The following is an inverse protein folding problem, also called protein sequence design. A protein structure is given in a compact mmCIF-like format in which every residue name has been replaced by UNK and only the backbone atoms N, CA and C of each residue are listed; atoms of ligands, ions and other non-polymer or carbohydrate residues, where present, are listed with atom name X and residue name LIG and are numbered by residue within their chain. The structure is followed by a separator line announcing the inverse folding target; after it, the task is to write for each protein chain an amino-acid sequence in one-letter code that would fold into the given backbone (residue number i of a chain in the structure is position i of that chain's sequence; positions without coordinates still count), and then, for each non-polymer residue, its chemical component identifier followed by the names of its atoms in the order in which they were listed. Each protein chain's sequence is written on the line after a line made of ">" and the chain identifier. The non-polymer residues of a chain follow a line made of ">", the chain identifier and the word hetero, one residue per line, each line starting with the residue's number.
data_IF_115293948215
#
_entry.id   IF_115293948215
#
_cell.length_a   1.000
_cell.length_b   1.000
_cell.length_c   1.000
_cell.angle_alpha   90.00
_cell.angle_beta   90.00
_cell.angle_gamma   90.00
#
_symmetry.space_group_name_H-M   'P 1'
#
loop_
_entity.id
_entity.type
_entity.pdbx_description
1 polymer ?
#
# COMPACT_ATOMS: atom_id res chain seq x y z
N UNK A 1 -15.47 7.81 -8.31
CA UNK A 1 -14.99 5.97 -8.41
C UNK A 1 -13.97 5.47 -7.37
N UNK A 2 -13.02 5.94 -7.39
CA UNK A 2 -11.73 5.24 -6.66
C UNK A 2 -11.98 5.87 -5.34
N UNK A 3 -12.11 7.24 -5.01
CA UNK A 3 -12.06 8.05 -3.68
C UNK A 3 -13.10 7.32 -3.24
N UNK A 4 -14.29 6.80 -3.39
CA UNK A 4 -15.31 6.51 -2.82
C UNK A 4 -14.83 4.93 -2.22
N UNK A 5 -14.50 4.20 -3.30
CA UNK A 5 -13.60 3.04 -2.87
C UNK A 5 -12.91 3.56 -1.87
N UNK A 6 -11.77 4.11 -1.96
CA UNK A 6 -11.00 4.44 -0.25
C UNK A 6 -11.71 4.65 0.61
N UNK A 7 -12.34 5.25 0.86
CA UNK A 7 -13.78 5.99 1.97
C UNK A 7 -13.84 4.58 2.33
N UNK A 8 -14.95 3.25 1.78
CA UNK A 8 -15.10 2.31 1.82
C UNK A 8 -14.41 1.34 2.69
N UNK A 9 -12.61 1.85 1.97
CA UNK A 9 -12.28 0.64 2.74
C UNK A 9 -11.45 1.13 4.26
N UNK A 10 -11.55 2.67 4.66
CA UNK A 10 -11.38 3.19 5.79
C UNK A 10 -12.38 3.06 6.77
N UNK A 11 -13.86 2.80 6.23
CA UNK A 11 -14.81 2.38 7.46
C UNK A 11 -14.90 1.08 7.13
N UNK A 12 -14.26 0.04 6.51
CA UNK A 12 -14.27 -1.14 7.03
C UNK A 12 -12.94 -1.52 8.19
N UNK A 13 -12.26 -0.51 7.74
CA UNK A 13 -10.64 -0.27 8.80
C UNK A 13 -11.67 0.24 10.48
N UNK A 14 -12.55 1.19 10.27
CA UNK A 14 -12.82 1.79 11.33
C UNK A 14 -13.65 0.84 12.02
N UNK A 15 -14.44 0.24 11.16
CA UNK A 15 -15.23 -1.54 11.54
C UNK A 15 -14.20 -2.50 12.04
N UNK A 16 -13.12 -2.30 11.99
CA UNK A 16 -12.30 -3.89 12.56
C UNK A 16 -12.56 -4.70 11.88
N UNK A 17 -13.02 -4.89 10.48
CA UNK A 17 -13.07 -5.60 9.40
C UNK A 17 -11.91 -5.88 8.81
N UNK A 18 -11.23 -5.03 8.23
CA UNK A 18 -9.90 -5.05 8.09
C UNK A 18 -8.92 -4.19 8.45
N UNK A 19 -7.67 -5.01 8.43
CA UNK A 19 -6.18 -4.04 8.90
C UNK A 19 -5.58 -3.65 7.85
N UNK A 20 -5.47 -1.82 8.29
CA UNK A 20 -4.67 -1.67 7.44
C UNK A 20 -3.02 -1.28 7.78
N UNK A 21 -2.08 -1.32 6.82
CA UNK A 21 -0.82 -1.39 7.23
C UNK A 21 -0.51 0.23 6.94
N UNK A 22 0.79 0.44 7.96
CA UNK A 22 1.27 1.98 7.77
C UNK A 22 2.54 1.43 7.72
N UNK A 23 3.62 1.69 6.57
CA UNK A 23 5.24 1.56 6.29
C UNK A 23 5.57 3.10 6.72
N UNK A 24 7.27 2.64 7.05
CA UNK A 24 8.25 3.68 6.94
C UNK A 24 7.97 4.60 5.53
N UNK A 25 7.92 4.00 4.69
CA UNK A 25 7.95 4.58 2.96
C UNK A 25 6.58 5.57 3.31
N UNK A 26 5.75 5.15 3.78
CA UNK A 26 4.41 6.29 4.07
C UNK A 26 4.69 7.30 4.81
N UNK A 27 5.44 6.94 5.91
CA UNK A 27 6.01 7.97 6.75
C UNK A 27 6.74 9.01 6.31
N UNK A 28 8.07 8.37 5.37
CA UNK A 28 8.99 9.48 4.85
C UNK A 28 7.58 10.35 3.88
N UNK A 29 7.01 9.76 2.97
CA UNK A 29 6.28 10.33 1.68
C UNK A 29 5.72 11.65 2.53
N UNK A 30 4.71 11.62 3.72
CA UNK A 30 4.09 12.32 4.31
C UNK A 30 4.86 13.52 4.93
N UNK A 31 5.81 13.04 5.66
CA UNK A 31 6.82 14.10 5.56
C UNK A 31 7.26 15.26 4.47
N UNK A 32 8.07 14.42 3.68
CA UNK A 32 7.88 15.38 2.85
C UNK A 32 7.01 15.64 1.87
N UNK A 33 6.07 15.92 1.93
CA UNK A 33 4.78 16.55 1.74
C UNK A 33 4.72 17.83 2.34
N UNK A 34 4.60 19.22 1.04
CA UNK A 34 5.02 20.35 1.03
C UNK A 34 3.58 20.98 1.54
N UNK A 35 2.26 20.24 1.91
CA UNK A 35 1.19 20.67 2.18
C UNK A 35 0.73 20.21 3.49
N UNK A 36 1.00 21.24 4.22
CA UNK A 36 0.50 20.92 6.17
C UNK A 36 -0.58 20.30 6.04
N UNK A 37 -1.70 20.75 5.40
CA UNK A 37 -3.28 20.08 5.38
C UNK A 37 -3.03 18.56 4.94
N UNK A 38 -2.38 18.39 3.92
CA UNK A 38 -2.59 16.87 3.26
C UNK A 38 -1.46 16.19 3.83
N UNK A 39 -0.69 16.37 4.97
CA UNK A 39 0.30 16.05 5.82
C UNK A 39 -0.49 15.93 6.96
N UNK A 40 -1.41 16.40 7.42
CA UNK A 40 -1.80 16.44 9.01
C UNK A 40 -3.36 15.39 8.77
N UNK A 41 -4.00 15.50 7.58
CA UNK A 41 -4.88 14.40 6.99
C UNK A 41 -4.89 13.09 7.00
N UNK A 42 -3.60 12.84 6.38
CA UNK A 42 -2.71 11.69 6.06
C UNK A 42 -1.99 11.21 7.49
N UNK A 43 -1.76 12.02 8.25
CA UNK A 43 -1.40 11.41 9.88
C UNK A 43 -2.74 11.13 10.46
N UNK A 44 -3.80 11.83 10.28
CA UNK A 44 -4.91 11.12 11.34
C UNK A 44 -5.91 10.01 10.58
N UNK A 45 -5.50 9.66 8.87
CA UNK A 45 -5.83 8.49 8.67
C UNK A 45 -4.72 7.63 8.74
N UNK A 46 -3.57 7.14 9.14
CA UNK A 46 -2.93 6.77 9.34
C UNK A 46 -2.94 5.85 11.05
N UNK A 47 -4.13 6.72 11.76
CA UNK A 47 -4.19 6.29 12.95
C UNK A 47 -5.07 4.60 12.69
N UNK A 48 -5.92 4.80 11.49
CA UNK A 48 -6.57 3.57 11.25
C UNK A 48 -5.79 2.43 10.71
N UNK A 49 -4.30 3.04 10.66
CA UNK A 49 -3.41 1.11 10.37
C UNK A 49 -3.17 1.09 11.90
N UNK A 50 -3.45 -0.39 11.63
CA UNK A 50 -3.30 -1.68 13.06
C UNK A 50 -1.95 -1.51 13.14
N UNK A 51 -1.19 -1.97 12.17
CA UNK A 51 0.27 -2.16 11.60
C UNK A 51 1.10 -1.81 11.63
N UNK A 52 2.26 -1.44 11.94
CA UNK A 52 3.09 -0.71 11.71
C UNK A 52 4.93 -1.83 11.09
N UNK A 53 4.80 -0.72 9.82
CA UNK A 53 6.46 -1.16 9.19
C UNK A 53 7.30 -0.72 9.20
N UNK A 54 8.58 -0.67 10.41
CA UNK A 54 9.82 -0.32 10.43
C UNK A 54 10.69 -0.85 9.30
N UNK A 55 11.93 0.10 9.36
CA UNK A 55 12.98 0.02 8.08
C UNK A 55 13.76 -1.60 8.58
N UNK A 56 13.62 -2.47 7.40
CA UNK A 56 15.08 -3.56 7.46
C UNK A 56 15.49 -3.39 6.10
N UNK A 57 16.41 -4.10 6.66
CA UNK A 57 17.28 -4.76 5.30
C UNK A 57 16.89 -5.85 4.37
N UNK A 58 16.31 -6.81 4.96
CA UNK A 58 15.39 -7.48 4.18
C UNK A 58 13.73 -7.02 3.02
N UNK A 59 13.74 -5.90 3.28
CA UNK A 59 12.45 -5.13 3.04
C UNK A 59 13.09 -4.64 1.47
N UNK A 60 14.56 -3.91 2.17
CA UNK A 60 15.26 -3.19 1.15
C UNK A 60 15.69 -3.97 0.06
N UNK A 61 16.48 -5.41 0.33
CA UNK A 61 16.45 -6.42 -0.36
C UNK A 61 15.39 -7.20 -1.46
N UNK A 62 14.23 -7.32 -0.73
CA UNK A 62 13.19 -7.61 -1.75
C UNK A 62 12.93 -6.32 -2.70
N UNK A 63 12.95 -4.94 -2.41
CA UNK A 63 13.01 -3.91 -2.99
C UNK A 63 13.84 -3.92 -4.11
N UNK A 64 15.52 -4.40 -4.03
CA UNK A 64 16.03 -3.83 -5.29
C UNK A 64 15.49 -5.48 -6.02
N UNK A 65 15.33 -6.60 -5.38
CA UNK A 65 15.09 -7.88 -6.52
C UNK A 65 13.81 -7.23 -7.30
N UNK A 66 12.42 -6.40 -6.66
CA UNK A 66 11.56 -5.96 -7.22
C UNK A 66 11.88 -5.06 -8.81
N UNK A 67 13.25 -4.12 -8.02
CA UNK A 67 13.26 -3.01 -9.41
C UNK A 67 13.84 -3.93 -10.56
N UNK A 68 15.03 -4.90 -10.01
CA UNK A 68 16.05 -5.94 -11.28
C UNK A 68 14.89 -6.64 -12.07
N UNK A 69 13.57 -7.25 -11.71
CA UNK A 69 12.76 -8.21 -12.05
C UNK A 69 11.87 -7.38 -13.43
N UNK A 70 11.28 -6.15 -12.30
CA UNK A 70 9.82 -5.88 -13.05
C UNK A 70 10.15 -3.97 -13.33
N UNK A 71 11.73 -4.06 -13.28
CA UNK A 71 11.58 -2.23 -13.46
C UNK A 71 10.95 -1.74 -12.58
N UNK A 72 10.10 -1.90 -11.57
CA UNK A 72 9.22 -0.80 -10.44
C UNK A 72 10.33 0.44 -9.91
N UNK A 73 9.56 1.68 -9.65
CA UNK A 73 10.47 2.89 -9.27
C UNK A 73 10.94 2.48 -7.89
N UNK A 74 11.99 2.72 -7.43
CA UNK A 74 12.81 2.58 -5.71
C UNK A 74 11.44 2.98 -4.93
N UNK A 75 10.63 3.57 -5.08
CA UNK A 75 9.60 4.10 -3.84
C UNK A 75 9.01 2.70 -4.03
N UNK A 76 8.16 2.56 -4.93
CA UNK A 76 7.29 1.55 -5.30
C UNK A 76 7.68 0.17 -5.10
N UNK A 77 8.99 0.10 -5.43
CA UNK A 77 9.41 -1.45 -5.22
C UNK A 77 9.32 -1.63 -3.44
N UNK A 78 10.10 -0.37 -2.82
CA UNK A 78 9.60 -0.42 -1.40
C UNK A 78 8.06 -0.54 -0.47
N UNK A 79 7.49 0.62 -1.22
CA UNK A 79 5.83 -0.07 -1.20
C UNK A 79 5.33 -1.63 -1.24
N UNK A 80 5.92 -2.12 -2.44
CA UNK A 80 5.40 -3.40 -3.02
C UNK A 80 6.00 -4.31 -1.91
N UNK A 81 7.56 -4.55 -1.49
CA UNK A 81 8.22 -5.21 -0.73
C UNK A 81 7.22 -5.02 0.96
N UNK A 82 7.37 -3.82 1.59
CA UNK A 82 6.49 -3.91 2.50
C UNK A 82 5.29 -4.63 2.64
N UNK A 83 4.66 -4.91 1.65
CA UNK A 83 3.54 -5.47 1.05
C UNK A 83 3.89 -7.10 1.58
N UNK A 84 4.39 -7.50 1.06
CA UNK A 84 4.97 -8.76 0.39
C UNK A 84 6.03 -9.24 1.91
N UNK A 85 6.97 -8.60 2.80
CA UNK A 85 7.67 -9.01 3.77
C UNK A 85 6.57 -8.93 5.28
N UNK A 86 5.61 -8.67 4.67
CA UNK A 86 4.54 -8.91 6.03
C UNK A 86 3.17 -9.93 5.36
N UNK A 87 3.80 -10.45 4.32
CA UNK A 87 2.47 -11.34 3.90
C UNK A 87 0.95 -10.84 3.73
N UNK A 88 0.70 -9.33 3.16
CA UNK A 88 -0.64 -8.49 3.35
C UNK A 88 -1.25 -9.51 2.37
N UNK A 89 -2.67 -9.25 2.74
CA UNK A 89 -3.29 -9.91 1.56
C UNK A 89 -3.67 -9.57 0.57
N UNK A 90 -3.96 -7.72 0.69
CA UNK A 90 -3.85 -7.05 -0.50
C UNK A 90 -2.96 -5.76 -0.81
N UNK A 91 -2.52 -5.50 -1.75
CA UNK A 91 -2.13 -4.19 -2.09
C UNK A 91 -2.91 -3.33 -2.59
N UNK A 92 -3.45 -2.53 -2.47
CA UNK A 92 -4.03 -1.59 -3.14
C UNK A 92 -3.29 -0.29 -3.57
N UNK A 93 -3.55 0.05 -5.25
CA UNK A 93 -2.67 1.30 -5.69
C UNK A 93 -3.97 1.76 -6.78
N UNK A 94 -3.95 2.98 -6.98
CA UNK A 94 -4.00 3.58 -8.35
C UNK A 94 -3.80 3.25 -9.58
N UNK A 95 -2.40 2.98 -9.18
CA UNK A 95 -1.29 3.01 -10.39
C UNK A 95 -1.49 1.76 -11.07
N UNK A 96 -2.37 2.05 -12.69
CA UNK A 96 -2.40 1.09 -13.02
C UNK A 96 -0.97 0.46 -13.55
N UNK A 97 -0.03 0.98 -14.04
CA UNK A 97 0.88 0.86 -14.70
C UNK A 97 1.61 -0.28 -13.29
N UNK A 98 1.96 0.43 -11.76
CA UNK A 98 2.57 -0.22 -10.64
C UNK A 98 1.19 -1.57 -10.72
N UNK A 99 0.08 -1.97 -10.82
CA UNK A 99 -0.86 -3.24 -10.78
C UNK A 99 0.47 -4.04 -11.72
N UNK A 100 -0.29 -3.63 -13.42
CA UNK A 100 0.85 -4.45 -14.22
C UNK A 100 2.13 -4.64 -14.27
N UNK A 101 3.11 -4.11 -13.71
CA UNK A 101 4.28 -4.32 -13.26
C UNK A 101 4.39 -5.88 -12.17
N UNK A 102 3.75 -5.39 -11.10
CA UNK A 102 3.96 -5.65 -9.62
C UNK A 102 3.08 -7.63 -9.68
N UNK A 103 2.07 -7.81 -10.37
CA UNK A 103 1.42 -8.82 -10.95
C UNK A 103 1.94 -9.82 -11.91
N UNK A 104 3.66 -9.36 -12.31
CA UNK A 104 4.26 -10.32 -12.73
C UNK A 104 5.19 -10.47 -11.77
N UNK A 105 5.30 -9.79 -10.36
CA UNK A 105 6.47 -10.48 -9.35
C UNK A 105 6.07 -11.96 -8.66
N UNK A 106 4.58 -12.78 -9.63
CA UNK A 106 4.58 -13.83 -8.62
C UNK A 106 4.35 -13.81 -6.87
N UNK A 107 3.55 -12.81 -6.51
CA UNK A 107 3.63 -12.24 -5.19
C UNK A 107 2.30 -13.18 -4.86
N UNK A 108 2.51 -13.56 -3.58
CA UNK A 108 1.27 -13.87 -2.18
C UNK A 108 0.24 -13.11 -2.37
N UNK A 109 0.57 -11.81 -2.52
CA UNK A 109 -0.60 -10.66 -1.81
C UNK A 109 -1.67 -10.40 -3.46
N UNK A 110 -2.47 -10.14 -3.17
CA UNK A 110 -2.94 -9.58 -4.74
C UNK A 110 -2.95 -8.28 -4.66
N UNK A 111 -2.99 -7.90 -5.84
CA UNK A 111 -2.41 -6.36 -6.31
C UNK A 111 -3.39 -6.00 -7.44
N UNK A 112 -4.18 -4.76 -7.29
CA UNK A 112 -5.26 -4.30 -7.66
C UNK A 112 -5.83 -2.93 -7.28
N UNK A 113 -6.71 -2.28 -7.95
CA UNK A 113 -6.97 -0.97 -7.13
C UNK A 113 -8.19 -1.35 -6.78
N UNK A 114 -8.77 0.25 -5.63
CA UNK A 114 -9.50 -0.54 -4.63
C UNK A 114 -10.87 -0.53 -5.44
N UNK A 115 -11.33 -0.05 -6.08
CA UNK A 115 -12.91 -0.61 -6.74
C UNK A 115 -12.93 -2.03 -7.05
N UNK A 116 -12.08 -2.44 -7.37
CA UNK A 116 -11.60 -4.24 -8.02
C UNK A 116 -12.03 -4.55 -6.43
N UNK A 117 -10.86 -3.95 -5.36
CA UNK A 117 -11.18 -4.82 -4.35
C UNK A 117 -12.81 -4.47 -3.39
N UNK A 118 -13.32 -3.74 -3.84
CA UNK A 118 -14.49 -3.62 -3.20
C UNK A 118 -15.64 -4.59 -4.39
N UNK A 119 -15.52 -4.40 -5.18
CA UNK A 119 -16.23 -5.17 -6.40
C UNK A 119 -16.13 -7.27 -5.70
N UNK A 120 -14.77 -7.26 -5.27
CA UNK A 120 -14.93 -8.75 -4.83
C UNK A 120 -15.10 -9.25 -3.57
N UNK A 121 -15.70 -8.03 -2.70
CA UNK A 121 -16.40 -8.47 -1.69
C UNK A 121 -18.07 -7.99 -1.42
N UNK A 122 -18.73 -7.82 -3.11
CA UNK A 122 -20.00 -7.89 -3.01
C UNK A 122 -20.47 -9.20 -4.14
N UNK A 123 -19.62 -9.93 -3.92
CA UNK A 123 -20.09 -11.64 -4.42
C UNK A 123 -20.57 -12.61 -3.42
#
# INVERSE_FOLDING_TARGET
>A
MEALACQNIFLQAEAEDINLVWSFMHQDETLLCPFDQRKQEVLKLSRLCTIRIAPSREIYQLAQSFQQMQGLSSKDAVHVACGDYIKANFFLTCDDNLIKKSNKLNLAMYIMNPIDYIRQEEI
#
